data_IF_894138631112
#
_entry.id   IF_894138631112
#
_cell.length_a   1.000
_cell.length_b   1.000
_cell.length_c   1.000
_cell.angle_alpha   90.00
_cell.angle_beta   90.00
_cell.angle_gamma   90.00
#
_symmetry.space_group_name_H-M   'P 1'
#
loop_
_entity.id
_entity.type
_entity.pdbx_description
1 polymer ?
#
# COMPACT_ATOMS: atom_id res chain seq x y z
N UNK A 1 31.83 10.73 3.80
CA UNK A 1 30.65 10.38 4.85
C UNK A 1 29.77 11.33 5.61
N UNK A 2 28.69 11.32 5.25
CA UNK A 2 27.85 12.29 5.97
C UNK A 2 27.37 11.78 7.57
N UNK A 3 26.93 12.60 8.21
CA UNK A 3 26.38 11.43 9.07
C UNK A 3 25.18 10.90 8.91
N UNK A 4 24.22 11.90 7.86
CA UNK A 4 22.77 11.30 7.33
C UNK A 4 23.49 9.73 6.83
N UNK A 5 24.56 10.12 6.26
CA UNK A 5 24.48 8.28 5.02
C UNK A 5 24.39 7.12 6.19
N UNK A 6 25.05 6.50 7.52
CA UNK A 6 25.11 5.83 8.37
C UNK A 6 23.74 6.08 8.96
N UNK A 7 22.85 6.68 9.23
CA UNK A 7 21.39 6.43 9.84
C UNK A 7 20.90 5.78 8.67
N UNK A 8 20.75 5.90 7.58
CA UNK A 8 20.20 5.60 6.23
C UNK A 8 20.25 4.08 6.15
N UNK A 9 21.35 3.43 6.49
CA UNK A 9 21.72 2.06 6.12
C UNK A 9 21.44 1.52 7.46
N UNK A 10 21.17 2.09 8.71
CA UNK A 10 20.90 1.31 9.78
C UNK A 10 19.29 1.35 9.81
N UNK A 11 18.88 2.42 9.27
CA UNK A 11 17.41 2.44 9.22
C UNK A 11 16.76 1.42 7.97
N UNK A 12 17.35 0.91 7.11
CA UNK A 12 16.86 0.54 6.10
C UNK A 12 17.07 -1.22 6.59
N UNK A 13 17.83 -1.38 7.77
CA UNK A 13 17.70 -3.13 8.08
C UNK A 13 16.74 -3.20 9.18
N UNK A 14 15.75 -2.32 9.57
CA UNK A 14 15.03 -2.34 10.12
C UNK A 14 13.25 -2.14 9.54
N UNK A 15 13.72 -1.80 8.04
CA UNK A 15 12.21 -1.42 7.74
C UNK A 15 11.52 -3.28 7.68
N UNK A 16 11.65 -3.92 7.76
CA UNK A 16 11.68 -5.55 7.69
C UNK A 16 11.06 -5.79 9.25
N UNK A 17 10.89 -4.60 9.92
CA UNK A 17 10.62 -4.90 11.48
C UNK A 17 9.00 -4.27 11.51
N UNK A 18 9.23 -3.50 10.32
CA UNK A 18 7.80 -2.04 10.59
C UNK A 18 6.58 -3.16 9.88
N UNK A 19 6.50 -4.28 9.68
CA UNK A 19 5.51 -5.00 8.90
C UNK A 19 4.96 -6.03 9.84
N UNK A 20 3.60 -5.33 10.58
CA UNK A 20 2.94 -6.15 11.50
C UNK A 20 2.51 -7.82 11.23
N UNK A 21 2.05 -7.45 9.77
CA UNK A 21 1.80 -8.80 9.39
C UNK A 21 2.09 -9.56 8.02
N UNK A 22 3.76 -9.94 7.99
CA UNK A 22 4.41 -10.11 6.38
C UNK A 22 4.35 -11.54 5.96
N UNK A 23 2.93 -12.22 6.99
CA UNK A 23 2.18 -13.59 6.47
C UNK A 23 1.07 -13.33 6.24
N UNK A 24 0.27 -11.79 6.07
CA UNK A 24 -1.13 -12.15 5.26
C UNK A 24 -1.28 -12.10 4.13
N UNK A 25 -0.75 -11.43 3.11
CA UNK A 25 -0.39 -11.87 1.64
C UNK A 25 -0.34 -13.25 1.48
N UNK A 26 -1.97 -13.69 1.16
CA UNK A 26 -2.02 -14.70 0.87
C UNK A 26 -2.09 -14.75 -1.00
N UNK A 27 -1.32 -15.39 -1.67
CA UNK A 27 -1.74 -15.40 -3.12
C UNK A 27 -3.27 -15.31 -3.75
N UNK A 28 -4.14 -15.73 -2.92
CA UNK A 28 -5.63 -16.34 -3.52
C UNK A 28 -5.96 -14.66 -2.92
N UNK A 29 -5.79 -13.75 -2.71
CA UNK A 29 -6.32 -11.92 -2.50
C UNK A 29 -6.50 -11.80 -3.61
N UNK A 30 -7.68 -11.08 -3.57
CA UNK A 30 -8.20 -10.11 -4.68
C UNK A 30 -7.01 -8.92 -5.12
N UNK A 31 -6.77 -8.64 -6.01
CA UNK A 31 -5.97 -7.70 -6.73
C UNK A 31 -6.59 -6.29 -5.52
N UNK A 32 -5.95 -5.22 -5.41
CA UNK A 32 -6.39 -4.14 -5.12
C UNK A 32 -7.39 -3.74 -6.04
N UNK A 33 -6.96 -3.41 -7.29
CA UNK A 33 -8.11 -3.30 -8.31
C UNK A 33 -9.07 -3.79 -7.98
N UNK A 34 -9.31 -4.98 -7.82
CA UNK A 34 -10.24 -5.93 -7.72
C UNK A 34 -11.22 -5.36 -6.70
N UNK A 35 -10.59 -5.40 -5.54
CA UNK A 35 -11.31 -5.37 -4.05
C UNK A 35 -11.90 -3.25 -4.12
N UNK A 36 -10.60 -2.26 -4.91
CA UNK A 36 -11.15 -0.97 -5.13
C UNK A 36 -12.31 -0.74 -5.95
N UNK A 37 -12.67 -1.88 -6.94
CA UNK A 37 -13.71 -1.61 -7.70
C UNK A 37 -15.31 -2.40 -7.19
N UNK A 38 -14.72 -3.54 -6.38
CA UNK A 38 -15.99 -4.00 -5.64
C UNK A 38 -16.36 -2.51 -4.72
N UNK A 39 -15.45 -2.13 -3.54
CA UNK A 39 -15.78 -1.36 -2.78
C UNK A 39 -16.35 0.13 -3.35
N UNK A 40 -16.10 0.95 -4.70
CA UNK A 40 -15.91 2.24 -4.90
C UNK A 40 -16.48 2.11 -6.15
N UNK A 41 -17.22 1.06 -7.53
CA UNK A 41 -17.38 1.18 -8.24
C UNK A 41 -15.78 1.39 -9.34
N UNK A 42 -16.50 1.67 -10.78
CA UNK A 42 -15.31 1.93 -11.93
C UNK A 42 -14.43 3.49 -11.41
N UNK A 43 -13.03 3.41 -11.56
CA UNK A 43 -12.43 4.22 -11.30
C UNK A 43 -12.71 5.95 -12.39
N UNK A 44 -12.58 7.11 -11.72
CA UNK A 44 -12.48 8.12 -12.80
C UNK A 44 -11.62 8.21 -13.84
N UNK A 45 -11.44 9.07 -14.70
CA UNK A 45 -10.81 9.54 -16.28
C UNK A 45 -9.24 9.43 -15.65
N UNK A 46 -8.95 10.21 -14.18
CA UNK A 46 -7.47 10.19 -13.36
C UNK A 46 -7.31 9.00 -13.11
N UNK A 47 -8.11 7.84 -12.75
CA UNK A 47 -7.66 6.56 -12.42
C UNK A 47 -7.96 6.99 -10.67
N UNK A 48 -8.90 7.51 -9.75
CA UNK A 48 -9.08 7.56 -8.75
C UNK A 48 -10.52 7.13 -8.65
N UNK A 49 -10.64 6.15 -7.63
CA UNK A 49 -11.57 5.66 -7.05
C UNK A 49 -12.68 6.37 -5.92
N UNK A 50 -13.62 7.19 -6.26
CA UNK A 50 -14.19 7.97 -5.49
C UNK A 50 -15.21 7.65 -4.39
N UNK A 51 -15.85 6.60 -4.76
CA UNK A 51 -17.19 6.11 -4.53
C UNK A 51 -18.36 6.35 -4.96
N UNK A 52 -19.33 5.87 -4.54
CA UNK A 52 -20.82 6.46 -4.56
C UNK A 52 -20.84 7.79 -3.86
N UNK A 53 -20.79 8.87 -4.33
CA UNK A 53 -21.11 10.12 -3.91
C UNK A 53 -22.71 9.96 -3.58
N UNK A 54 -22.78 9.67 -2.16
CA UNK A 54 -23.66 9.75 -1.30
C UNK A 54 -24.65 11.16 -1.19
N UNK A 55 -25.08 11.68 -2.32
CA UNK A 55 -25.86 12.76 -2.21
C UNK A 55 -27.51 12.51 -1.96
#
# INVERSE_FOLDING_TARGET
MSPHDRTDSEEAAHMDEVDVHPDVHRATEPDEEQVLAELYGDPDSDGFYLGEETG
#
